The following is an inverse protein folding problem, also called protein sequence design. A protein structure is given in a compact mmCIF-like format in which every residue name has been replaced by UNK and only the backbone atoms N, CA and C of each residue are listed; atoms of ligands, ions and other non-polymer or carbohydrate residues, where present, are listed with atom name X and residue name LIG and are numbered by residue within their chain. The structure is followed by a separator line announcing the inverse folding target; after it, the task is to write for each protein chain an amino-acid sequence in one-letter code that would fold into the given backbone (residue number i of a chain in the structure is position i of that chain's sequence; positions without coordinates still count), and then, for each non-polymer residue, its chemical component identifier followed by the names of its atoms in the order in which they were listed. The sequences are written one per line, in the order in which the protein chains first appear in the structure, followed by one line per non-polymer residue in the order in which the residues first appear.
data_IF_011923952430
#
_entry.id   IF_011923952430
#
_cell.length_a   1.000
_cell.length_b   1.000
_cell.length_c   1.000
_cell.angle_alpha   90.00
_cell.angle_beta   90.00
_cell.angle_gamma   90.00
#
_symmetry.space_group_name_H-M   'P 1'
#
loop_
_entity.id
_entity.type
_entity.pdbx_description
1 polymer ?
#
# COMPACT_ATOMS: atom_id res chain seq x y z
N UNK A 1 -19.22 9.30 6.85
CA UNK A 1 -19.59 10.75 6.05
C UNK A 1 -19.30 10.18 4.82
N UNK A 2 -20.15 10.62 3.77
CA UNK A 2 -20.07 10.65 2.14
C UNK A 2 -19.23 11.76 1.51
N UNK A 3 -18.10 11.04 0.66
CA UNK A 3 -17.39 11.99 -0.16
C UNK A 3 -17.62 12.38 -1.84
N UNK A 4 -17.66 12.89 -2.48
CA UNK A 4 -17.94 12.86 -3.75
C UNK A 4 -16.89 13.60 -4.61
N UNK A 5 -16.80 12.62 -5.75
CA UNK A 5 -15.70 12.91 -6.66
C UNK A 5 -16.64 13.75 -8.11
N UNK A 6 -15.81 15.06 -8.03
CA UNK A 6 -16.41 15.77 -8.99
C UNK A 6 -16.14 15.81 -10.54
N UNK A 7 -17.06 15.96 -11.37
CA UNK A 7 -17.39 15.78 -12.64
C UNK A 7 -18.15 17.30 -13.42
N UNK A 8 -16.56 17.94 -14.32
CA UNK A 8 -17.88 19.04 -14.99
C UNK A 8 -19.01 18.50 -15.49
N UNK A 9 -20.51 19.94 -15.02
CA UNK A 9 -21.22 19.32 -15.93
C UNK A 9 -22.06 18.16 -15.43
N UNK A 10 -21.74 17.14 -14.61
CA UNK A 10 -22.70 16.22 -14.03
C UNK A 10 -23.02 16.18 -12.70
N UNK A 11 -23.86 15.43 -12.18
CA UNK A 11 -23.81 15.23 -10.87
C UNK A 11 -22.84 14.65 -9.75
N UNK A 12 -22.61 14.72 -8.71
CA UNK A 12 -21.36 14.75 -7.90
C UNK A 12 -21.48 12.80 -7.77
N UNK A 13 -20.85 12.30 -7.81
CA UNK A 13 -20.95 10.59 -7.61
C UNK A 13 -19.78 10.52 -6.23
N UNK A 14 -20.91 10.22 -5.13
CA UNK A 14 -20.18 9.67 -4.15
C UNK A 14 -18.82 8.48 -4.60
N UNK A 15 -17.63 8.66 -3.93
CA UNK A 15 -16.59 7.90 -3.88
C UNK A 15 -16.73 6.74 -2.37
N UNK A 16 -16.23 6.01 -2.78
CA UNK A 16 -15.76 4.78 -1.24
C UNK A 16 -14.33 4.46 -1.50
N UNK A 17 -13.35 4.05 -0.67
CA UNK A 17 -12.63 3.59 -0.40
C UNK A 17 -12.37 2.66 0.97
N UNK A 18 -11.48 1.93 0.46
CA UNK A 18 -11.25 1.01 1.30
C UNK A 18 -9.80 1.35 2.33
N UNK A 19 -9.97 1.38 3.95
CA UNK A 19 -8.61 1.50 4.84
C UNK A 19 -8.14 0.25 5.45
N UNK A 20 -7.01 -0.04 5.09
CA UNK A 20 -5.97 -0.81 5.88
C UNK A 20 -5.18 -0.17 6.57
N UNK A 21 -4.93 -1.07 7.91
CA UNK A 21 -3.90 -0.17 8.89
C UNK A 21 -3.09 -1.64 10.00
N UNK A 22 -2.10 -1.23 9.98
CA UNK A 22 -1.11 -1.93 10.71
C UNK A 22 -1.12 -3.68 10.05
N UNK A 23 -0.80 -3.58 8.99
CA UNK A 23 -0.69 -4.45 8.18
C UNK A 23 0.39 -5.82 9.09
N UNK A 24 1.50 -5.35 9.28
CA UNK A 24 2.83 -5.56 9.82
C UNK A 24 3.46 -6.61 9.44
N UNK A 25 3.12 -6.27 7.67
CA UNK A 25 3.75 -7.01 6.70
C UNK A 25 5.28 -8.00 7.31
N UNK A 26 5.31 -9.17 7.41
CA UNK A 26 6.89 -9.73 7.76
C UNK A 26 6.96 -10.79 6.15
N UNK A 27 8.78 -10.59 6.08
CA UNK A 27 9.32 -11.74 4.54
C UNK A 27 8.63 -13.40 4.91
N UNK A 28 8.35 -13.77 3.95
CA UNK A 28 8.13 -15.05 4.10
C UNK A 28 8.70 -16.17 4.55
N UNK A 29 9.78 -15.94 5.46
CA UNK A 29 9.81 -16.93 6.63
C UNK A 29 9.05 -16.75 7.78
N UNK A 30 7.71 -16.08 7.79
CA UNK A 30 7.08 -16.28 8.59
C UNK A 30 5.64 -16.66 8.23
N UNK A 31 5.48 -16.48 6.91
CA UNK A 31 4.55 -17.26 6.44
C UNK A 31 2.98 -15.90 6.28
N UNK A 32 3.01 -14.43 6.62
CA UNK A 32 2.34 -13.73 6.64
C UNK A 32 1.99 -13.57 5.13
N UNK A 33 2.60 -13.92 3.74
CA UNK A 33 2.12 -13.39 3.08
C UNK A 33 0.70 -13.69 2.25
N UNK A 34 0.70 -14.74 2.76
CA UNK A 34 -0.79 -14.89 1.99
C UNK A 34 -2.05 -14.61 2.65
N UNK A 35 -1.70 -13.66 3.82
CA UNK A 35 -3.00 -12.55 4.37
C UNK A 35 -2.82 -11.26 3.56
N UNK A 36 -1.90 -10.80 3.22
CA UNK A 36 -1.45 -9.66 2.90
C UNK A 36 -2.61 -9.86 1.52
N UNK A 37 -1.49 -11.14 0.26
CA UNK A 37 -2.02 -11.35 -0.84
C UNK A 37 -3.68 -11.93 -0.67
N UNK A 38 -3.84 -12.25 0.50
CA UNK A 38 -5.45 -12.59 0.30
C UNK A 38 -6.25 -10.93 0.68
N UNK A 39 -5.50 -9.96 1.68
CA UNK A 39 -6.30 -9.06 1.69
C UNK A 39 -6.43 -7.64 0.23
N UNK A 40 -5.59 -8.00 -0.46
CA UNK A 40 -5.63 -7.17 -1.56
C UNK A 40 -6.24 -8.06 -2.89
N UNK A 41 -6.02 -9.18 -2.86
CA UNK A 41 -7.08 -10.05 -3.86
C UNK A 41 -8.94 -9.82 -3.09
N UNK A 42 -9.41 -9.63 -2.11
CA UNK A 42 -10.43 -9.02 -1.86
C UNK A 42 -11.32 -7.92 -1.91
N UNK A 43 -9.92 -7.09 -1.79
CA UNK A 43 -10.22 -5.91 -2.11
C UNK A 43 -10.21 -5.57 -3.31
N UNK A 44 -9.67 -6.04 -4.25
CA UNK A 44 -9.61 -5.73 -5.51
C UNK A 44 -10.92 -6.58 -5.97
N UNK A 45 -11.76 -7.43 -5.68
CA UNK A 45 -12.60 -8.32 -6.31
C UNK A 45 -14.17 -7.64 -5.42
N UNK A 46 -14.25 -6.76 -5.02
CA UNK A 46 -14.78 -6.02 -3.88
C UNK A 46 -16.09 -5.13 -5.53
N UNK A 47 -17.03 -5.61 -5.00
CA UNK A 47 -18.01 -5.07 -6.11
C UNK A 47 -19.18 -3.81 -5.54
N UNK A 48 -18.98 -2.66 -5.98
CA UNK A 48 -17.67 -2.07 -7.06
C UNK A 48 -17.05 -2.20 -5.94
N UNK A 49 -15.88 -2.16 -7.63
CA UNK A 49 -14.51 -1.71 -6.60
C UNK A 49 -13.82 -0.67 -6.25
N UNK A 50 -13.24 -0.50 -5.54
CA UNK A 50 -13.13 0.44 -4.40
C UNK A 50 -12.39 1.86 -5.63
N UNK A 51 -12.63 3.65 -5.09
CA UNK A 51 -12.01 4.41 -5.69
C UNK A 51 -10.69 4.32 -5.47
N UNK A 52 -9.84 4.18 -4.42
CA UNK A 52 -8.89 4.35 -4.15
C UNK A 52 -8.43 3.20 -2.74
N UNK A 53 -7.70 3.12 -2.43
CA UNK A 53 -7.17 2.09 -1.05
C UNK A 53 -5.82 3.39 -0.45
N UNK A 54 -6.44 3.30 1.32
CA UNK A 54 -5.20 3.87 1.86
C UNK A 54 -4.80 3.03 3.15
N UNK A 55 -3.63 2.95 3.03
CA UNK A 55 -2.93 1.36 3.93
C UNK A 55 -2.02 2.75 4.79
N UNK A 56 -2.54 2.38 6.21
CA UNK A 56 -1.64 3.47 6.93
C UNK A 56 -1.31 2.76 8.36
N UNK A 57 -0.51 2.74 9.25
CA UNK A 57 0.48 2.64 9.93
C UNK A 57 1.05 1.29 9.82
N UNK A 58 2.42 0.76 10.42
CA UNK A 58 3.26 -0.62 10.26
C UNK A 58 3.09 -1.10 9.24
N UNK A 59 3.08 -0.53 8.14
CA UNK A 59 3.08 -1.16 7.22
C UNK A 59 3.71 -2.66 7.02
N UNK A 60 5.21 -2.89 7.94
CA UNK A 60 6.04 -3.65 7.82
C UNK A 60 6.28 -4.06 9.43
N UNK A 61 6.92 -5.22 9.63
CA UNK A 61 6.88 -5.51 11.44
C UNK A 61 8.57 -4.83 11.54
N UNK A 62 9.25 -4.70 10.51
CA UNK A 62 10.46 -4.42 10.93
C UNK A 62 10.85 -3.70 9.20
N UNK A 63 11.00 -1.76 9.53
CA UNK A 63 11.04 -1.71 8.45
C UNK A 63 12.60 -1.08 8.35
N UNK A 64 13.15 -1.54 9.63
CA UNK A 64 14.83 -1.13 9.66
C UNK A 64 15.75 -2.90 10.06
N UNK A 65 17.39 -3.35 9.67
CA UNK A 65 17.82 -3.95 10.22
C UNK A 65 17.82 -5.01 8.46
N UNK A 66 18.00 -6.60 9.24
CA UNK A 66 18.31 -7.01 7.71
C UNK A 66 17.51 -7.24 7.08
N UNK A 67 16.18 -7.93 7.54
CA UNK A 67 14.75 -8.23 7.20
C UNK A 67 13.69 -7.18 6.37
N UNK A 68 14.32 -5.58 7.25
CA UNK A 68 13.46 -4.54 6.36
C UNK A 68 13.04 -4.50 4.85
N UNK A 69 14.11 -4.80 4.25
CA UNK A 69 14.46 -4.78 2.44
C UNK A 69 13.27 -5.40 2.31
N UNK A 70 13.17 -6.71 2.51
CA UNK A 70 12.75 -8.15 2.14
C UNK A 70 11.27 -8.25 2.78
N UNK A 71 10.83 -7.47 4.21
CA UNK A 71 9.81 -7.18 4.10
C UNK A 71 8.88 -6.01 3.17
N UNK A 72 9.77 -4.89 2.99
CA UNK A 72 8.68 -3.90 2.46
C UNK A 72 8.85 -5.07 0.55
N UNK A 73 10.04 -5.47 0.04
CA UNK A 73 9.77 -6.74 -0.78
C UNK A 73 8.10 -7.47 -0.83
N UNK A 74 7.76 -7.69 -0.20
CA UNK A 74 6.89 -8.63 0.40
C UNK A 74 5.42 -7.73 0.12
N UNK A 75 5.27 -6.42 1.39
CA UNK A 75 4.10 -5.29 0.77
C UNK A 75 3.93 -5.01 -0.58
N UNK A 76 4.93 -5.31 -1.36
CA UNK A 76 4.76 -4.26 -3.04
C UNK A 76 4.41 -5.96 -3.60
N UNK A 77 5.02 -7.12 -3.79
CA UNK A 77 4.67 -7.98 -4.12
C UNK A 77 4.07 -8.44 -5.31
N UNK A 78 2.78 -7.62 -4.65
CA UNK A 78 1.13 -8.05 -5.34
C UNK A 78 0.66 -6.66 -5.95
N UNK A 79 1.52 -5.92 -6.09
CA UNK A 79 1.41 -4.42 -6.46
C UNK A 79 1.79 -4.12 -7.86
N UNK A 80 1.21 -3.76 -8.61
CA UNK A 80 0.91 -2.69 -9.73
C UNK A 80 1.69 -1.68 -9.81
N UNK A 81 3.31 -1.05 -10.53
CA UNK A 81 3.58 0.66 -10.32
C UNK A 81 3.22 1.33 -11.71
N UNK A 82 2.88 2.26 -11.61
CA UNK A 82 2.56 3.69 -12.85
C UNK A 82 2.87 4.91 -12.43
N UNK A 83 3.44 6.01 -13.05
CA UNK A 83 3.79 7.32 -12.71
C UNK A 83 3.68 7.25 -10.86
N UNK A 84 4.77 6.51 -10.52
CA UNK A 84 4.78 6.38 -8.71
C UNK A 84 3.82 6.77 -7.63
N UNK A 85 3.19 5.75 -8.24
CA UNK A 85 1.32 5.39 -7.74
C UNK A 85 1.30 3.86 -7.83
N UNK A 86 0.77 3.06 -6.84
CA UNK A 86 0.88 1.48 -6.81
C UNK A 86 -0.81 1.48 -6.55
N UNK A 87 -0.91 0.54 -7.59
CA UNK A 87 -2.04 -0.53 -7.68
C UNK A 87 -2.52 -1.64 -7.41
N UNK A 88 -3.82 -2.07 -6.84
CA UNK A 88 -4.14 -3.48 -6.44
C UNK A 88 -4.41 -4.17 -8.16
N UNK A 89 -4.18 -3.81 -9.28
CA UNK A 89 -4.77 -4.29 -10.53
C UNK A 89 -3.74 -4.02 -11.64
N UNK A 90 -3.48 -5.01 -12.24
CA UNK A 90 -2.63 -4.68 -13.65
C UNK A 90 -3.12 -3.79 -14.65
N UNK A 91 -4.40 -3.18 -14.77
CA UNK A 91 -5.01 -2.39 -15.16
C UNK A 91 -4.41 -0.77 -14.86
N UNK A 92 -4.17 -0.43 -14.02
CA UNK A 92 -3.52 0.40 -13.06
C UNK A 92 -5.00 1.43 -12.41
N UNK A 93 -6.45 0.67 -11.72
CA UNK A 93 -7.41 1.48 -11.92
C UNK A 93 -7.71 1.88 -10.18
N UNK A 94 -7.25 0.88 -9.46
CA UNK A 94 -7.23 0.61 -8.12
C UNK A 94 -6.20 1.63 -7.57
N UNK A 95 -5.90 2.68 -7.18
CA UNK A 95 -4.67 3.24 -6.39
C UNK A 95 -4.54 2.77 -5.01
N UNK A 96 -3.39 2.44 -4.44
CA UNK A 96 -2.79 2.21 -2.92
C UNK A 96 -2.44 3.35 -2.80
N UNK A 97 -2.31 4.21 -1.68
CA UNK A 97 -1.59 5.39 -0.88
C UNK A 97 -1.18 5.16 0.50
N UNK A 98 0.40 4.92 1.20
CA UNK A 98 0.63 4.41 2.08
C UNK A 98 1.05 5.49 3.21
N UNK A 99 0.85 4.90 4.03
CA UNK A 99 1.13 6.34 5.52
C UNK A 99 1.64 5.65 6.22
N UNK A 100 3.36 5.62 6.72
CA UNK A 100 4.40 4.78 7.77
C UNK A 100 3.80 5.39 8.68
N UNK A 101 4.22 3.94 9.63
CA UNK A 101 3.86 4.15 11.35
C UNK A 101 5.17 4.35 11.89
N UNK A 102 5.47 3.33 13.07
CA UNK A 102 6.78 3.59 13.50
C UNK A 102 7.56 2.21 13.67
N UNK A 103 6.54 1.12 13.12
CA UNK A 103 7.70 0.13 12.55
C UNK A 103 8.72 0.61 11.32
N UNK A 104 7.89 1.07 10.29
CA UNK A 104 8.41 1.35 9.10
C UNK A 104 9.62 2.26 9.16
N UNK A 105 10.40 3.02 10.59
CA UNK A 105 11.65 3.38 10.03
C UNK A 105 12.49 2.81 9.94
N UNK A 106 13.51 3.02 8.75
CA UNK A 106 14.36 2.27 7.84
C UNK A 106 16.03 2.62 8.89
N UNK A 107 15.65 3.59 9.79
CA UNK A 107 16.82 4.16 10.53
C UNK A 107 16.34 4.87 11.98
N UNK A 108 16.92 4.49 12.58
CA UNK A 108 16.98 5.03 14.19
C UNK A 108 17.11 6.75 13.51
N UNK A 109 15.62 7.33 13.91
CA UNK A 109 15.72 8.67 13.89
C UNK A 109 15.63 9.16 12.31
N UNK A 110 15.23 8.71 11.36
CA UNK A 110 14.65 9.68 10.14
C UNK A 110 13.43 9.09 9.45
N UNK A 111 12.54 9.85 9.56
CA UNK A 111 11.38 10.05 9.09
C UNK A 111 11.71 10.49 7.47
N UNK A 112 12.30 9.48 7.00
CA UNK A 112 12.19 9.86 4.82
C UNK A 112 11.06 10.00 4.94
N UNK A 113 10.69 11.60 4.05
CA UNK A 113 9.89 11.73 3.23
C UNK A 113 9.57 10.84 2.04
N UNK A 114 8.65 10.33 1.88
CA UNK A 114 7.36 9.55 0.79
C UNK A 114 8.21 9.60 0.01
N UNK A 115 9.29 9.24 -0.39
CA UNK A 115 9.61 8.71 -1.90
C UNK A 115 10.03 7.39 -1.79
N UNK A 116 9.45 6.46 -2.08
CA UNK A 116 9.74 4.45 -2.21
C UNK A 116 10.96 5.00 -3.21
N UNK A 117 11.57 5.84 -4.00
CA UNK A 117 12.56 6.02 -5.11
C UNK A 117 14.02 5.66 -4.31
N UNK A 118 13.52 6.06 -3.18
CA UNK A 118 14.88 5.98 -2.27
C UNK A 118 15.37 4.58 -1.73
N UNK A 119 13.97 3.87 -1.28
CA UNK A 119 14.13 2.50 -0.87
C UNK A 119 14.37 1.03 -2.01
N UNK A 120 14.14 1.70 -3.56
CA UNK A 120 14.20 0.30 -4.18
C UNK A 120 15.83 0.61 -4.95
N UNK A 121 16.50 1.80 -4.67
CA UNK A 121 18.03 2.06 -5.49
C UNK A 121 19.22 1.13 -5.17
N UNK A 122 18.49 -0.35 -5.03
CA UNK A 122 19.35 -1.30 -4.55
C UNK A 122 18.81 -3.17 -4.45
N UNK A 123 18.14 -2.76 -6.09
CA UNK A 123 17.77 -4.39 -6.24
C UNK A 123 18.14 -4.53 -7.73
N UNK A 124 18.85 -5.02 -8.32
CA UNK A 124 19.41 -5.02 -9.48
C UNK A 124 19.47 -7.11 -9.20
#
# INVERSE_FOLDING_TARGET
DVFYKYRPGGDPQPFYFVHITDPHITDNYFGDDERWKLIIKLTREMDPPPDFVICTGDLVDWGNGWTGELNYGELLAHLWKENDVFYLDSDCTIPIYFCPGNHDARKFYQWIPYSFDNYYAKVY
#
